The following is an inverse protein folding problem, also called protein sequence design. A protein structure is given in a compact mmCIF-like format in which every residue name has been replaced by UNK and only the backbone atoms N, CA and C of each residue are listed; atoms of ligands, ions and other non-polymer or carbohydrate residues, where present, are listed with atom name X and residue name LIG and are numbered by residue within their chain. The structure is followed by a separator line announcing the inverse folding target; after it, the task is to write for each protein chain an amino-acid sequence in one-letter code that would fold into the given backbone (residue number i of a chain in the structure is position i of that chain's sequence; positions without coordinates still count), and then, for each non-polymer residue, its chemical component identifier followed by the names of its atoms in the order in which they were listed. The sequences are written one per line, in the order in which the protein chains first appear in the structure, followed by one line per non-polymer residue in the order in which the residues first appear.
data_IF_231751563968
#
_entry.id   IF_231751563968
#
_cell.length_a   1.000
_cell.length_b   1.000
_cell.length_c   1.000
_cell.angle_alpha   90.00
_cell.angle_beta   90.00
_cell.angle_gamma   90.00
#
_symmetry.space_group_name_H-M   'P 1'
#
loop_
_entity.id
_entity.type
_entity.pdbx_description
1 polymer ?
#
# COMPACT_ATOMS: atom_id res chain seq x y z
N UNK A 1 29.14 -1.79 50.35
CA UNK A 1 30.00 -1.21 50.08
C UNK A 1 29.52 -0.23 48.77
N UNK A 2 29.14 1.12 49.70
CA UNK A 2 28.00 2.27 48.88
C UNK A 2 28.77 3.10 47.60
N UNK A 3 28.37 2.78 46.64
CA UNK A 3 28.82 3.47 45.32
C UNK A 3 28.83 5.03 45.52
N UNK A 4 29.95 5.34 45.85
CA UNK A 4 30.17 7.06 46.12
C UNK A 4 29.48 7.38 45.04
N UNK A 5 28.70 8.46 44.86
CA UNK A 5 27.75 9.59 43.96
C UNK A 5 28.79 10.32 43.65
N UNK A 6 29.44 10.19 42.95
CA UNK A 6 30.46 11.45 41.78
C UNK A 6 29.68 12.94 41.52
N UNK A 7 29.36 13.49 42.61
CA UNK A 7 28.71 14.71 42.12
C UNK A 7 29.59 15.47 41.44
N UNK A 8 30.03 15.16 40.05
CA UNK A 8 31.15 15.85 39.85
C UNK A 8 30.58 17.16 39.53
N UNK A 9 30.82 18.49 39.52
CA UNK A 9 30.64 20.05 39.96
C UNK A 9 31.00 20.33 37.97
N UNK A 10 31.64 19.90 37.12
CA UNK A 10 31.90 19.75 36.26
C UNK A 10 33.24 18.90 35.57
N UNK A 11 32.92 18.82 33.89
CA UNK A 11 33.00 17.63 33.39
C UNK A 11 34.92 18.24 32.90
N UNK A 12 35.84 19.14 33.30
CA UNK A 12 36.88 19.48 33.14
C UNK A 12 38.04 18.10 33.43
N UNK A 13 37.66 18.07 34.63
CA UNK A 13 38.54 16.64 35.45
C UNK A 13 38.43 15.01 34.13
N UNK A 14 37.01 14.62 33.91
CA UNK A 14 36.70 13.47 33.23
C UNK A 14 37.30 14.06 31.42
N UNK A 15 37.42 15.13 31.01
CA UNK A 15 37.84 15.64 29.87
C UNK A 15 39.08 15.31 30.08
N UNK A 16 39.93 15.81 31.09
CA UNK A 16 41.44 15.90 31.56
C UNK A 16 42.04 14.42 31.28
N UNK A 17 41.14 13.43 31.87
CA UNK A 17 41.44 12.02 31.72
C UNK A 17 41.19 11.18 30.31
N UNK A 18 40.47 11.90 29.56
CA UNK A 18 40.35 11.32 28.26
C UNK A 18 42.19 12.10 27.52
N UNK A 19 42.80 12.84 27.94
CA UNK A 19 43.81 12.95 27.31
C UNK A 19 45.23 12.21 27.75
N UNK A 20 45.08 11.33 28.90
CA UNK A 20 45.14 10.48 29.63
C UNK A 20 45.79 9.65 28.59
N UNK A 21 47.08 8.28 28.64
CA UNK A 21 47.53 7.20 27.36
C UNK A 21 47.09 6.05 27.96
N UNK A 22 46.53 6.14 29.60
CA UNK A 22 45.91 4.55 29.64
C UNK A 22 44.40 4.24 29.54
N UNK A 23 44.51 3.41 29.00
CA UNK A 23 42.90 3.26 28.27
C UNK A 23 41.69 2.81 29.07
N UNK A 24 41.87 1.78 30.59
CA UNK A 24 41.30 2.26 31.61
C UNK A 24 40.53 3.62 31.96
N UNK A 25 41.47 4.87 32.71
CA UNK A 25 41.15 6.04 32.12
C UNK A 25 40.34 6.68 31.39
N UNK A 26 40.62 6.18 30.13
CA UNK A 26 39.53 6.76 28.83
C UNK A 26 38.46 6.16 29.02
N UNK A 27 38.03 4.98 29.01
CA UNK A 27 36.60 4.21 29.58
C UNK A 27 36.08 4.48 30.70
N UNK A 28 36.72 4.86 31.54
CA UNK A 28 36.16 5.82 33.32
C UNK A 28 35.76 6.87 32.62
N UNK A 29 36.65 7.51 31.63
CA UNK A 29 35.85 9.31 31.82
C UNK A 29 34.58 8.70 30.29
N UNK A 30 34.84 7.81 29.16
CA UNK A 30 33.56 7.90 28.98
C UNK A 30 32.60 7.23 28.94
N UNK A 31 32.36 6.82 30.03
CA UNK A 31 31.27 6.07 30.88
C UNK A 31 31.00 6.87 32.07
N UNK A 32 31.47 7.91 32.58
CA UNK A 32 30.96 8.87 32.93
C UNK A 32 30.56 10.11 32.64
N UNK A 33 30.87 10.22 31.30
CA UNK A 33 30.86 11.66 30.51
C UNK A 33 29.57 11.03 29.80
N UNK A 34 28.85 10.39 29.47
CA UNK A 34 27.74 9.32 28.87
C UNK A 34 26.56 9.72 29.58
N UNK A 35 26.52 9.22 30.89
CA UNK A 35 25.85 9.16 32.01
C UNK A 35 25.55 10.56 32.16
N UNK A 36 26.23 12.26 32.30
CA UNK A 36 26.16 12.98 32.51
C UNK A 36 25.99 14.04 31.23
N UNK A 37 26.13 13.68 30.12
CA UNK A 37 26.14 14.45 29.40
C UNK A 37 24.81 15.55 28.88
N UNK A 38 23.76 15.97 29.36
CA UNK A 38 22.48 16.31 29.74
C UNK A 38 23.12 17.91 30.49
N UNK A 39 23.82 17.61 31.36
CA UNK A 39 24.34 18.63 32.34
C UNK A 39 25.31 19.19 31.90
N UNK A 40 26.73 18.47 31.00
CA UNK A 40 27.62 19.09 30.70
C UNK A 40 28.15 19.19 29.28
N UNK A 41 26.88 19.37 28.20
CA UNK A 41 27.29 19.02 27.05
C UNK A 41 27.82 20.36 26.38
N UNK A 42 27.75 21.81 27.19
CA UNK A 42 28.68 23.05 26.51
C UNK A 42 29.93 22.95 26.95
N UNK A 43 30.54 22.02 28.46
CA UNK A 43 31.76 21.93 28.52
C UNK A 43 32.55 20.77 27.38
N UNK A 44 32.03 19.73 27.29
CA UNK A 44 32.15 18.65 26.63
C UNK A 44 32.52 18.92 24.91
N UNK A 45 31.57 19.98 24.79
CA UNK A 45 31.21 20.39 23.19
C UNK A 45 32.87 20.74 22.90
N UNK A 46 33.29 21.96 23.63
CA UNK A 46 35.00 22.09 23.61
C UNK A 46 35.83 21.21 23.39
N UNK A 47 36.07 19.61 23.64
CA UNK A 47 36.53 18.94 23.25
C UNK A 47 35.90 17.53 22.63
N UNK A 48 35.27 17.83 21.80
CA UNK A 48 34.62 17.36 20.59
C UNK A 48 35.26 16.35 19.80
N UNK A 49 36.69 17.39 19.11
CA UNK A 49 37.54 16.66 18.14
C UNK A 49 38.75 15.97 19.19
N UNK A 50 38.59 15.97 20.40
CA UNK A 50 39.25 14.72 21.24
C UNK A 50 38.87 13.18 21.04
N UNK A 51 37.52 13.82 20.87
CA UNK A 51 36.41 12.37 21.35
C UNK A 51 36.32 12.39 19.82
N UNK A 52 36.73 12.61 18.49
CA UNK A 52 36.04 12.34 17.41
C UNK A 52 37.58 11.28 17.42
N UNK A 53 38.48 11.94 17.49
CA UNK A 53 39.80 11.53 16.99
C UNK A 53 40.16 9.76 18.06
N UNK A 54 39.48 9.72 19.32
CA UNK A 54 39.01 8.40 19.41
C UNK A 54 38.47 7.43 19.24
N UNK A 55 37.22 7.79 18.22
CA UNK A 55 36.66 7.11 17.37
C UNK A 55 37.50 6.42 16.00
N UNK A 56 38.25 7.64 15.61
CA UNK A 56 38.69 7.40 14.28
C UNK A 56 39.79 6.54 14.63
N UNK A 57 40.26 6.29 15.75
CA UNK A 57 41.24 5.21 16.01
C UNK A 57 40.25 3.48 16.38
N UNK A 58 41.08 3.00 15.20
CA UNK A 58 40.72 1.84 14.52
C UNK A 58 41.09 0.40 15.97
N UNK A 59 42.23 1.04 16.77
CA UNK A 59 42.80 -0.02 18.01
C UNK A 59 42.03 -0.38 18.94
N UNK A 60 40.68 1.36 19.20
CA UNK A 60 40.58 1.35 20.79
C UNK A 60 39.17 0.76 20.60
N UNK A 61 38.79 -0.37 21.21
CA UNK A 61 38.42 -1.31 21.60
C UNK A 61 36.47 -0.78 22.33
N UNK A 62 37.09 0.47 22.53
CA UNK A 62 36.13 1.20 22.82
C UNK A 62 35.58 2.53 22.35
N UNK A 63 35.86 2.31 20.70
CA UNK A 63 34.87 3.36 20.29
C UNK A 63 33.55 3.70 19.85
N UNK A 64 32.93 2.54 19.88
CA UNK A 64 31.41 2.73 19.89
C UNK A 64 30.93 3.68 21.07
N UNK A 65 31.65 3.58 22.47
CA UNK A 65 31.12 4.90 23.13
C UNK A 65 31.53 6.03 23.03
N UNK A 66 32.15 6.33 22.54
CA UNK A 66 33.39 7.43 22.01
C UNK A 66 31.50 8.42 21.29
N UNK A 67 31.38 7.13 19.98
CA UNK A 67 30.89 7.53 19.01
C UNK A 67 29.09 7.78 19.79
N UNK A 68 28.75 7.02 20.66
CA UNK A 68 27.70 7.78 21.32
C UNK A 68 27.94 8.78 21.91
N UNK A 69 28.65 9.00 22.72
CA UNK A 69 28.67 10.46 23.59
C UNK A 69 29.61 11.61 22.25
N UNK A 70 29.80 11.79 21.51
CA UNK A 70 29.63 12.24 20.09
C UNK A 70 28.19 12.49 19.69
N UNK A 71 27.59 12.02 19.72
CA UNK A 71 26.08 11.98 18.92
C UNK A 71 25.18 12.20 20.05
N UNK A 72 25.23 11.87 21.03
CA UNK A 72 24.58 12.81 22.36
C UNK A 72 24.76 14.33 22.13
N UNK A 73 26.11 14.55 22.00
CA UNK A 73 26.66 15.84 22.43
C UNK A 73 25.76 16.84 20.93
N UNK A 74 25.94 16.06 19.78
CA UNK A 74 26.22 17.08 18.12
C UNK A 74 24.24 17.00 18.32
N UNK A 75 23.57 16.00 18.89
CA UNK A 75 22.15 16.13 19.09
C UNK A 75 21.86 17.50 20.57
N UNK A 76 22.44 18.02 21.74
CA UNK A 76 22.50 19.09 22.17
C UNK A 76 22.90 20.40 21.36
N UNK A 77 23.80 20.21 20.09
CA UNK A 77 24.74 21.46 19.19
C UNK A 77 23.40 21.66 18.47
N UNK A 78 22.25 21.04 18.46
CA UNK A 78 21.09 20.86 16.98
C UNK A 78 22.04 20.24 15.66
N UNK A 79 22.99 19.51 15.50
CA UNK A 79 23.47 19.40 14.37
C UNK A 79 23.16 17.52 14.01
N UNK A 80 21.49 17.19 13.91
CA UNK A 80 20.85 15.85 13.50
C UNK A 80 21.70 15.04 12.81
N UNK A 81 22.25 15.30 12.05
CA UNK A 81 22.50 14.85 10.39
C UNK A 81 24.01 13.92 11.19
N UNK A 82 24.87 14.49 11.59
CA UNK A 82 26.27 14.36 12.31
C UNK A 82 25.61 13.37 13.27
N UNK A 83 25.14 13.96 14.18
CA UNK A 83 24.48 13.00 15.40
C UNK A 83 24.10 11.51 14.98
N UNK A 84 23.18 11.61 14.08
CA UNK A 84 22.61 10.52 13.23
C UNK A 84 23.82 9.81 12.87
N UNK A 85 24.94 10.07 11.95
CA UNK A 85 26.48 9.07 11.82
C UNK A 85 26.80 8.71 12.81
N UNK A 86 27.03 9.41 13.89
CA UNK A 86 27.83 9.14 15.03
C UNK A 86 27.03 7.69 16.03
N UNK A 87 25.67 8.00 15.88
CA UNK A 87 25.00 6.70 16.46
C UNK A 87 24.82 5.39 15.55
N UNK A 88 24.90 5.89 14.32
CA UNK A 88 25.42 4.28 13.16
C UNK A 88 26.26 3.58 13.78
N UNK A 89 27.76 4.83 14.26
CA UNK A 89 28.38 4.14 14.30
C UNK A 89 28.79 3.98 15.66
N UNK A 90 27.89 3.94 16.70
CA UNK A 90 28.00 3.25 17.95
C UNK A 90 27.14 1.79 17.71
N UNK A 91 26.93 1.25 16.65
CA UNK A 91 26.43 0.19 16.47
C UNK A 91 25.55 -0.37 17.32
N UNK A 92 25.77 -1.52 18.31
CA UNK A 92 24.85 -2.13 19.09
C UNK A 92 24.83 -1.19 20.47
N UNK A 93 25.38 0.01 20.75
CA UNK A 93 25.02 0.25 22.26
C UNK A 93 24.05 1.79 21.89
N UNK A 94 24.23 1.87 20.34
CA UNK A 94 22.82 2.50 20.28
C UNK A 94 21.29 1.89 20.49
N UNK A 95 20.95 1.99 21.48
CA UNK A 95 19.63 1.28 22.16
C UNK A 95 18.18 1.84 20.96
N UNK A 96 17.74 0.69 20.43
CA UNK A 96 16.56 1.77 19.49
C UNK A 96 15.03 1.80 20.71
N UNK A 97 15.31 1.05 21.29
CA UNK A 97 13.95 0.35 22.17
C UNK A 97 14.18 1.06 24.01
N UNK A 98 14.96 2.28 24.02
CA UNK A 98 15.42 3.04 25.04
C UNK A 98 14.28 4.52 25.08
N UNK A 99 13.49 4.72 25.67
CA UNK A 99 12.23 5.61 25.49
C UNK A 99 12.78 7.11 26.34
N UNK A 100 14.02 7.32 25.60
CA UNK A 100 14.64 9.27 25.62
C UNK A 100 14.15 10.04 24.56
N UNK A 101 14.14 11.21 25.11
CA UNK A 101 13.82 12.42 23.56
C UNK A 101 14.84 12.41 22.70
N UNK A 102 16.13 11.93 22.92
CA UNK A 102 17.34 11.71 21.92
C UNK A 102 17.32 11.09 21.56
N UNK A 103 16.79 9.51 21.76
CA UNK A 103 16.46 8.27 20.69
C UNK A 103 15.22 8.29 19.83
N UNK A 104 14.30 9.09 20.41
CA UNK A 104 12.93 9.56 19.54
C UNK A 104 13.19 10.48 18.65
N UNK A 105 14.47 11.60 18.87
CA UNK A 105 14.58 12.42 17.55
C UNK A 105 15.30 11.97 16.97
N UNK A 106 16.42 11.41 16.57
CA UNK A 106 17.29 10.50 15.56
C UNK A 106 16.50 8.98 15.31
N UNK A 107 15.88 8.71 15.29
CA UNK A 107 14.77 7.82 15.51
C UNK A 107 14.20 8.30 14.20
N UNK A 108 13.07 9.53 14.27
CA UNK A 108 12.37 10.43 13.60
C UNK A 108 13.46 10.54 12.16
N UNK A 109 14.59 11.52 12.65
CA UNK A 109 15.55 12.17 12.03
C UNK A 109 15.85 10.46 10.54
N UNK A 110 16.61 9.55 11.01
CA UNK A 110 16.88 8.20 10.52
C UNK A 110 15.62 7.90 9.30
N UNK A 111 14.16 7.85 9.79
CA UNK A 111 13.27 7.51 8.73
C UNK A 111 13.70 8.94 7.74
N UNK A 112 13.35 9.84 7.89
CA UNK A 112 13.07 11.04 7.11
C UNK A 112 14.70 11.03 6.27
N UNK A 113 15.43 10.46 6.26
CA UNK A 113 16.80 10.35 5.70
C UNK A 113 16.53 8.90 5.17
N UNK A 114 16.04 8.21 5.70
CA UNK A 114 16.02 6.81 4.50
C UNK A 114 15.33 6.86 3.46
N UNK A 115 13.70 7.07 3.68
CA UNK A 115 12.66 7.77 2.76
C UNK A 115 13.13 8.60 1.98
N UNK A 116 13.73 10.36 2.35
CA UNK A 116 14.42 10.30 1.59
C UNK A 116 15.39 9.79 0.03
N UNK A 117 16.34 9.11 1.03
CA UNK A 117 16.93 8.43 -0.20
C UNK A 117 15.99 7.70 -0.73
N UNK A 118 15.35 6.53 -0.35
CA UNK A 118 14.07 5.88 -1.40
C UNK A 118 13.87 6.48 -2.26
N UNK A 119 13.07 7.47 -1.76
CA UNK A 119 12.82 8.62 -2.97
C UNK A 119 13.00 8.89 -4.11
N UNK A 120 14.33 9.29 -3.86
CA UNK A 120 15.70 9.84 -5.06
C UNK A 120 15.66 8.47 -5.32
N UNK A 121 15.62 7.19 -5.05
CA UNK A 121 16.31 5.95 -5.98
C UNK A 121 15.64 6.08 -6.69
N UNK A 122 14.04 5.98 -6.66
CA UNK A 122 13.09 5.43 -7.40
C UNK A 122 12.73 6.67 -8.43
N UNK A 123 13.07 7.98 -8.23
CA UNK A 123 13.43 8.84 -9.24
C UNK A 123 14.13 8.90 -10.65
N UNK A 124 15.79 8.52 -9.63
CA UNK A 124 16.67 8.40 -10.68
C UNK A 124 17.23 6.82 -11.41
N UNK A 125 16.06 5.79 -11.27
CA UNK A 125 16.28 4.48 -11.57
C UNK A 125 17.85 4.02 -11.18
N UNK A 126 18.23 4.41 -10.11
CA UNK A 126 19.97 4.18 -10.05
C UNK A 126 19.51 3.45 -8.47
N UNK A 127 20.27 2.49 -7.85
CA UNK A 127 20.51 1.67 -6.85
C UNK A 127 21.08 2.56 -5.80
N UNK A 128 20.36 3.55 -4.89
CA UNK A 128 20.85 4.47 -4.07
C UNK A 128 21.31 3.53 -3.24
N UNK A 129 22.85 3.88 -2.61
CA UNK A 129 23.85 2.87 -1.90
C UNK A 129 23.65 3.20 -0.29
N UNK A 130 22.33 2.49 0.08
CA UNK A 130 21.98 3.40 1.48
C UNK A 130 22.82 2.22 2.57
N UNK A 131 23.09 2.89 3.60
CA UNK A 131 24.01 2.41 4.37
C UNK A 131 23.58 1.00 5.07
N UNK A 132 24.05 -0.07 4.93
CA UNK A 132 23.17 -0.89 5.76
C UNK A 132 23.15 -0.67 7.53
N UNK A 133 23.43 -0.14 7.87
CA UNK A 133 23.09 0.67 9.33
C UNK A 133 22.08 1.05 9.24
N UNK A 134 22.03 1.93 8.80
CA UNK A 134 20.63 3.01 8.60
C UNK A 134 19.60 1.94 8.48
N UNK A 135 19.59 1.24 7.21
CA UNK A 135 18.55 0.34 7.05
C UNK A 135 18.15 -0.97 7.78
N UNK A 136 19.42 -1.21 8.88
CA UNK A 136 18.91 -2.02 9.73
C UNK A 136 18.47 -1.42 11.60
N UNK A 137 18.65 -0.05 11.60
CA UNK A 137 18.21 0.67 12.46
C UNK A 137 16.54 0.89 12.22
N UNK A 138 16.11 1.05 10.82
CA UNK A 138 14.81 1.30 10.50
C UNK A 138 14.32 -0.23 10.25
N UNK A 139 14.89 -0.76 9.76
CA UNK A 139 14.14 -2.22 10.06
C UNK A 139 13.77 -2.96 11.33
N UNK A 140 14.77 -2.21 12.55
CA UNK A 140 14.76 -2.46 13.72
C UNK A 140 13.64 -1.85 14.44
N UNK A 141 13.42 -0.30 13.93
CA UNK A 141 12.21 0.04 14.27
C UNK A 141 11.19 -0.25 13.54
N UNK A 142 10.74 0.01 12.48
CA UNK A 142 9.78 -1.12 12.00
C UNK A 142 9.28 -2.57 12.22
N UNK A 143 10.26 -3.60 12.40
CA UNK A 143 9.79 -4.11 13.75
C UNK A 143 9.48 -4.19 14.66
N UNK A 144 9.86 -3.34 15.49
CA UNK A 144 9.56 -2.93 17.22
C UNK A 144 7.74 -2.28 17.13
N UNK A 145 8.22 -1.31 16.00
CA UNK A 145 6.32 -0.90 15.53
C UNK A 145 5.22 -1.51 15.76
N UNK A 146 5.77 -2.94 14.71
CA UNK A 146 5.17 -4.07 14.06
C UNK A 146 4.49 -4.97 15.42
N UNK A 147 6.05 -5.32 16.50
CA UNK A 147 5.80 -5.54 17.74
C UNK A 147 4.88 -4.89 18.11
N UNK A 148 4.52 -3.86 18.82
CA UNK A 148 4.04 -2.99 19.15
C UNK A 148 2.43 -3.07 19.08
N UNK A 149 2.22 -3.49 18.09
CA UNK A 149 0.75 -3.61 17.26
C UNK A 149 -0.41 -4.04 18.58
N UNK A 150 0.16 -4.62 19.60
CA UNK A 150 -0.64 -4.96 20.90
C UNK A 150 -0.48 -3.63 21.79
N UNK A 151 -0.11 -2.49 21.50
CA UNK A 151 -0.86 -1.55 22.25
C UNK A 151 -1.93 -0.58 21.34
N UNK A 152 -2.25 -1.19 20.08
CA UNK A 152 -3.59 -0.51 19.06
C UNK A 152 -2.93 0.76 18.32
N UNK A 153 -1.55 0.46 18.22
CA UNK A 153 -0.41 1.34 17.64
C UNK A 153 -0.18 1.16 16.25
N UNK A 154 -1.33 0.04 15.55
CA UNK A 154 -1.10 -0.72 14.09
C UNK A 154 -0.90 0.64 12.88
N UNK A 155 -1.54 1.74 12.79
CA UNK A 155 -2.06 3.15 11.98
C UNK A 155 0.10 3.63 12.08
N UNK A 156 0.55 3.54 13.13
CA UNK A 156 2.00 4.48 13.16
C UNK A 156 2.84 3.64 12.39
N UNK A 157 2.81 1.96 12.77
CA UNK A 157 3.89 1.41 11.97
C UNK A 157 3.40 1.12 10.02
N UNK A 158 2.02 1.26 10.18
CA UNK A 158 2.07 1.22 8.26
C UNK A 158 2.17 3.35 7.70
N UNK A 159 2.10 4.02 8.59
CA UNK A 159 2.68 5.01 8.42
C UNK A 159 4.20 5.00 8.00
N UNK A 160 5.08 4.53 9.14
CA UNK A 160 6.25 4.46 8.33
C UNK A 160 6.82 3.50 7.72
N UNK A 161 5.90 2.47 7.30
CA UNK A 161 6.01 1.73 6.00
C UNK A 161 5.84 2.43 4.95
N UNK A 162 4.69 2.67 4.43
CA UNK A 162 4.76 3.50 3.43
C UNK A 162 5.65 4.99 3.88
N UNK A 163 5.92 5.54 4.14
CA UNK A 163 7.31 6.62 3.78
C UNK A 163 8.31 5.94 3.78
N UNK A 164 8.76 5.17 4.23
CA UNK A 164 9.82 3.94 3.96
C UNK A 164 10.02 3.47 2.38
N UNK A 165 8.71 3.17 2.21
CA UNK A 165 8.25 2.90 0.50
C UNK A 165 8.71 1.16 1.07
N UNK A 166 8.38 0.54 2.09
CA UNK A 166 8.91 -0.75 2.24
C UNK A 166 7.09 -1.62 2.16
N UNK A 167 6.88 -1.91 1.52
CA UNK A 167 5.48 -2.59 0.74
C UNK A 167 5.66 -4.22 1.99
N UNK A 168 6.61 -4.72 1.68
CA UNK A 168 6.83 -5.81 2.44
C UNK A 168 6.58 -5.82 4.29
N UNK A 169 7.01 -4.91 4.80
CA UNK A 169 6.98 -4.41 6.08
C UNK A 169 5.33 -3.95 6.26
N UNK A 170 4.82 -3.28 4.81
CA UNK A 170 3.35 -3.17 5.37
C UNK A 170 2.54 -4.80 4.90
N UNK A 171 2.71 -5.29 4.48
CA UNK A 171 2.07 -6.61 4.37
C UNK A 171 2.12 -6.78 5.25
N UNK A 172 3.20 -7.32 6.01
CA UNK A 172 3.88 -7.76 7.60
C UNK A 172 2.83 -7.54 8.48
N UNK A 173 2.65 -5.77 8.63
CA UNK A 173 1.76 -4.98 9.90
C UNK A 173 0.84 -5.80 9.49
N UNK A 174 -0.03 -5.38 8.18
CA UNK A 174 -1.77 -5.42 8.05
C UNK A 174 -1.87 -7.04 8.01
N UNK A 175 -1.40 -8.24 8.24
CA UNK A 175 -1.30 -9.35 8.52
C UNK A 175 -0.86 -9.79 10.13
N UNK A 176 -0.65 -9.39 10.24
CA UNK A 176 -0.04 -9.47 11.96
C UNK A 176 -1.56 -8.44 12.74
N UNK A 177 -2.05 -7.18 12.19
CA UNK A 177 -2.94 -6.75 13.01
C UNK A 177 -4.38 -7.34 13.24
N UNK A 178 -4.65 -7.16 14.51
CA UNK A 178 -6.05 -7.86 15.09
C UNK A 178 -7.34 -7.55 14.04
N UNK A 179 -7.35 -6.52 13.63
CA UNK A 179 -8.35 -5.74 12.83
C UNK A 179 -7.77 -5.58 11.51
N UNK A 180 -7.90 -6.19 10.89
CA UNK A 180 -7.33 -6.51 9.25
C UNK A 180 -7.88 -5.87 8.22
N UNK A 181 -9.68 -5.96 8.03
CA UNK A 181 -10.01 -4.90 7.41
C UNK A 181 -10.03 -3.61 8.02
N UNK A 182 -10.60 -2.70 9.00
CA UNK A 182 -10.06 -1.84 9.71
C UNK A 182 -8.73 -1.35 9.24
N UNK A 183 -7.78 -1.84 9.30
CA UNK A 183 -6.56 -1.74 9.15
C UNK A 183 -6.49 -1.47 7.35
N UNK A 184 -6.58 -2.43 6.88
CA UNK A 184 -6.61 -2.27 5.04
C UNK A 184 -7.79 -0.74 4.75
N UNK A 185 -8.92 -0.38 5.25
CA UNK A 185 -9.87 0.67 4.96
C UNK A 185 -8.75 1.69 5.19
N UNK A 186 -8.10 1.76 6.21
CA UNK A 186 -6.95 3.06 6.98
C UNK A 186 -5.89 2.75 5.84
N UNK A 187 -5.35 1.98 5.63
CA UNK A 187 -4.30 2.37 4.47
C UNK A 187 -4.85 2.54 2.79
N UNK A 188 -6.25 2.14 2.69
CA UNK A 188 -6.50 3.53 1.74
C UNK A 188 -6.61 4.50 1.32
N UNK A 189 -7.00 5.01 2.87
CA UNK A 189 -7.50 6.24 3.51
C UNK A 189 -5.93 7.15 3.38
N UNK A 190 -5.29 6.37 3.68
CA UNK A 190 -3.81 7.12 3.92
C UNK A 190 -2.95 7.09 2.64
N UNK A 191 -2.76 6.13 1.17
CA UNK A 191 -2.83 5.93 0.16
C UNK A 191 -3.56 7.24 -0.60
N UNK A 192 -4.15 7.40 -0.30
CA UNK A 192 -5.04 8.87 -0.78
C UNK A 192 -4.76 10.34 -0.03
N UNK A 193 -4.19 10.23 0.57
CA UNK A 193 -4.19 11.76 1.50
C UNK A 193 -2.90 11.32 1.57
N UNK A 194 -2.12 11.09 1.76
CA UNK A 194 -0.45 11.38 1.91
C UNK A 194 0.34 11.26 0.81
N UNK A 195 -0.05 10.09 -0.11
CA UNK A 195 0.95 9.45 -1.37
C UNK A 195 0.83 10.61 -2.84
N UNK A 196 1.58 10.96 -2.59
CA UNK A 196 1.54 12.18 -3.45
C UNK A 196 1.77 11.85 -5.18
N UNK A 197 2.51 10.57 -5.02
CA UNK A 197 3.10 9.92 -6.43
C UNK A 197 2.06 8.82 -6.89
N UNK A 198 1.53 9.32 -8.00
CA UNK A 198 0.70 8.26 -9.14
C UNK A 198 1.23 6.70 -8.92
N UNK A 199 2.69 6.99 -9.02
CA UNK A 199 3.08 5.12 -9.19
C UNK A 199 3.23 4.26 -8.36
N UNK A 200 3.55 5.17 -6.98
CA UNK A 200 3.97 4.64 -5.79
C UNK A 200 2.35 4.19 -5.36
N UNK A 201 1.65 5.09 -5.52
CA UNK A 201 0.17 4.78 -5.27
C UNK A 201 -0.35 3.32 -5.53
N UNK A 202 -0.12 3.53 -6.70
CA UNK A 202 -0.80 1.72 -7.44
C UNK A 202 0.15 0.81 -7.37
N UNK A 203 1.33 0.89 -6.59
CA UNK A 203 2.01 -0.23 -5.89
C UNK A 203 1.38 -0.46 -4.58
N UNK A 204 1.26 0.47 -3.72
CA UNK A 204 0.15 0.26 -2.65
C UNK A 204 -1.06 -0.13 -2.72
N UNK A 205 -1.69 -0.06 -3.53
CA UNK A 205 -3.08 -0.53 -3.92
C UNK A 205 -2.77 -1.86 -4.40
N UNK A 206 -1.97 -2.23 -5.30
CA UNK A 206 -1.95 -3.80 -6.01
C UNK A 206 -1.31 -4.67 -4.77
N UNK A 207 -0.74 -4.09 -3.89
CA UNK A 207 -0.16 -5.04 -2.79
C UNK A 207 -1.59 -4.91 -2.06
N UNK A 208 -2.76 -3.67 -1.64
CA UNK A 208 -3.68 -4.21 -0.72
C UNK A 208 -4.68 -5.29 -1.65
N UNK A 209 -4.99 -5.10 -2.55
CA UNK A 209 -5.68 -6.01 -3.66
C UNK A 209 -5.10 -7.57 -3.07
N UNK A 210 -3.76 -7.43 -3.50
CA UNK A 210 -3.09 -9.32 -2.96
C UNK A 210 -3.54 -9.53 -1.54
N UNK A 211 -3.24 -8.57 -1.00
CA UNK A 211 -3.37 -8.91 0.72
C UNK A 211 -4.99 -9.31 0.94
N UNK A 212 -6.11 -8.38 0.14
CA UNK A 212 -7.90 -8.77 -0.28
C UNK A 212 -8.32 -10.21 -0.31
N UNK A 213 -7.56 -10.49 -1.52
CA UNK A 213 -7.48 -11.61 -2.05
C UNK A 213 -6.94 -13.11 -1.39
N UNK A 214 -6.32 -12.82 -0.39
CA UNK A 214 -5.73 -13.89 0.43
C UNK A 214 -6.57 -14.15 1.45
N UNK A 215 -7.41 -13.09 2.13
CA UNK A 215 -8.43 -13.34 2.87
C UNK A 215 -9.84 -14.59 2.67
N UNK A 216 -9.59 -15.39 3.39
CA UNK A 216 -11.15 -16.27 3.59
C UNK A 216 -12.22 -15.35 3.34
N UNK A 217 -12.60 -14.53 3.23
CA UNK A 217 -13.94 -13.60 3.11
C UNK A 217 -13.56 -12.42 2.46
N UNK A 218 -13.50 -11.96 0.74
CA UNK A 218 -13.01 -11.28 0.28
C UNK A 218 -13.69 -10.26 0.29
N UNK A 219 -13.32 -8.53 0.99
CA UNK A 219 -14.60 -7.84 0.49
C UNK A 219 -14.41 -7.17 -1.03
N UNK A 220 -15.02 -7.70 -1.87
CA UNK A 220 -15.36 -7.36 -3.15
C UNK A 220 -15.58 -6.04 -3.07
N UNK A 221 -16.08 -5.21 -2.56
CA UNK A 221 -16.46 -3.83 -2.67
C UNK A 221 -15.07 -2.58 -2.70
N UNK A 222 -14.43 -3.13 -1.48
CA UNK A 222 -13.15 -2.54 -1.26
C UNK A 222 -12.14 -2.83 -2.34
N UNK A 223 -12.35 -3.94 -2.81
CA UNK A 223 -11.38 -4.43 -4.08
C UNK A 223 -11.66 -3.56 -5.36
N UNK A 224 -12.71 -3.57 -5.48
CA UNK A 224 -13.01 -2.76 -6.63
C UNK A 224 -13.18 -1.13 -6.73
N UNK A 225 -12.85 -0.71 -5.56
CA UNK A 225 -12.59 0.67 -5.79
C UNK A 225 -11.43 0.98 -5.37
N UNK A 226 -10.50 -0.35 -4.84
CA UNK A 226 -9.12 0.00 -5.44
C UNK A 226 -8.68 -0.18 -7.22
N UNK A 227 -9.06 -1.01 -7.83
CA UNK A 227 -9.11 -1.47 -9.23
C UNK A 227 -9.53 -0.35 -9.78
N UNK A 228 -10.43 -0.02 -9.42
CA UNK A 228 -10.81 1.48 -9.95
C UNK A 228 -10.25 2.83 -9.99
N UNK A 229 -9.25 2.68 -8.84
CA UNK A 229 -8.23 3.83 -8.50
C UNK A 229 -6.74 3.18 -9.79
N UNK A 230 -7.11 2.15 -9.63
CA UNK A 230 -5.79 1.42 -10.85
C UNK A 230 -6.11 1.06 -12.37
N UNK A 231 -7.11 2.08 -12.57
CA UNK A 231 -7.89 1.53 -14.01
C UNK A 231 -7.54 0.32 -14.73
N UNK A 232 -8.16 -0.93 -13.72
CA UNK A 232 -7.91 -2.06 -14.21
C UNK A 232 -9.41 -2.45 -14.62
N UNK A 233 -10.06 -2.14 -15.87
CA UNK A 233 -11.35 -2.43 -15.61
C UNK A 233 -11.75 -4.10 -16.12
N UNK A 234 -10.76 -5.24 -16.76
CA UNK A 234 -10.74 -6.35 -17.02
C UNK A 234 -10.80 -6.98 -16.01
N UNK A 235 -10.24 -6.64 -14.21
CA UNK A 235 -10.00 -7.29 -13.50
C UNK A 235 -11.49 -7.39 -12.76
N UNK A 236 -12.07 -5.85 -12.65
CA UNK A 236 -13.20 -5.77 -12.30
C UNK A 236 -14.34 -6.03 -13.23
N UNK A 237 -14.51 -6.45 -14.70
CA UNK A 237 -15.53 -7.15 -15.48
C UNK A 237 -15.07 -8.61 -14.69
N UNK A 238 -14.45 -9.31 -14.46
CA UNK A 238 -13.78 -10.86 -13.74
C UNK A 238 -14.78 -10.86 -12.92
N UNK A 239 -14.50 -10.01 -12.01
CA UNK A 239 -15.38 -10.09 -10.19
C UNK A 239 -16.45 -9.90 -10.59
N UNK A 240 -17.00 -8.98 -10.90
CA UNK A 240 -18.57 -9.51 -11.24
C UNK A 240 -18.99 -9.97 -11.96
N UNK A 241 -18.42 -10.44 -13.03
CA UNK A 241 -18.83 -12.09 -13.91
C UNK A 241 -18.83 -13.25 -12.89
N UNK A 242 -17.77 -13.19 -12.10
CA UNK A 242 -17.80 -14.00 -10.95
C UNK A 242 -18.97 -14.07 -10.26
N UNK A 243 -19.41 -12.98 -9.38
CA UNK A 243 -20.55 -13.10 -8.73
C UNK A 243 -21.74 -12.93 -9.38
N UNK A 244 -22.37 -12.23 -10.58
CA UNK A 244 -23.51 -12.47 -11.27
C UNK A 244 -23.72 -13.95 -11.64
N UNK A 245 -22.75 -14.87 -11.83
CA UNK A 245 -22.22 -16.05 -12.53
C UNK A 245 -22.92 -17.05 -10.99
N UNK A 246 -22.73 -16.70 -9.49
CA UNK A 246 -22.57 -17.37 -8.47
C UNK A 246 -24.35 -18.08 -8.44
N UNK A 247 -24.79 -18.71 -7.94
CA UNK A 247 -25.99 -19.20 -7.25
C UNK A 247 -26.44 -18.46 -5.92
N UNK A 248 -26.08 -18.07 -5.38
CA UNK A 248 -26.34 -17.27 -4.00
C UNK A 248 -26.98 -15.68 -4.33
N UNK A 249 -27.82 -15.78 -3.85
CA UNK A 249 -28.65 -14.75 -3.96
C UNK A 249 -27.64 -13.31 -3.37
N UNK A 250 -26.98 -13.53 -2.46
CA UNK A 250 -25.83 -12.50 -1.46
C UNK A 250 -25.03 -12.02 -2.54
N UNK A 251 -24.55 -12.40 -3.53
CA UNK A 251 -23.19 -12.76 -4.08
C UNK A 251 -23.81 -11.87 -5.49
N UNK A 252 -25.33 -11.93 -5.91
CA UNK A 252 -25.60 -10.74 -6.97
C UNK A 252 -25.67 -9.94 -6.51
N UNK A 253 -26.54 -9.72 -5.27
CA UNK A 253 -26.69 -8.63 -4.53
C UNK A 253 -25.37 -7.73 -4.66
N UNK A 254 -24.56 -8.49 -3.83
CA UNK A 254 -23.13 -7.73 -3.46
C UNK A 254 -22.49 -7.50 -5.15
N UNK A 255 -22.73 -7.80 -6.57
CA UNK A 255 -23.10 -7.11 -7.46
C UNK A 255 -23.17 -6.09 -7.85
N UNK A 256 -24.71 -5.96 -7.69
CA UNK A 256 -25.49 -4.66 -7.82
C UNK A 256 -25.08 -3.76 -6.73
N UNK A 257 -24.85 -3.76 -5.63
CA UNK A 257 -24.14 -2.85 -4.64
C UNK A 257 -22.93 -2.38 -4.85
N UNK A 258 -21.85 -3.52 -5.97
CA UNK A 258 -20.58 -2.87 -6.47
C UNK A 258 -21.26 -1.90 -7.83
N UNK A 259 -21.74 -2.32 -8.62
CA UNK A 259 -22.04 -1.67 -9.82
C UNK A 259 -22.70 -0.06 -9.31
N UNK A 260 -23.29 -0.18 -8.85
CA UNK A 260 -24.13 0.79 -8.16
C UNK A 260 -22.81 2.39 -7.04
N UNK A 261 -22.02 1.80 -6.80
CA UNK A 261 -20.69 2.10 -6.21
C UNK A 261 -20.01 2.79 -7.10
N UNK A 262 -20.10 2.28 -8.09
CA UNK A 262 -18.88 2.38 -9.03
C UNK A 262 -19.31 3.30 -10.05
N UNK A 263 -20.53 3.22 -10.21
CA UNK A 263 -21.10 5.11 -10.87
C UNK A 263 -21.50 6.03 -10.03
N UNK A 264 -21.63 5.92 -8.80
CA UNK A 264 -21.22 6.89 -7.45
C UNK A 264 -20.65 7.27 -7.66
N UNK A 265 -18.75 7.21 -7.94
CA UNK A 265 -17.32 7.66 -8.46
C UNK A 265 -17.10 8.07 -9.70
N UNK A 266 -18.37 8.21 -10.36
CA UNK A 266 -18.56 9.03 -11.73
C UNK A 266 -17.29 9.17 -12.79
N UNK A 267 -16.70 7.43 -13.09
CA UNK A 267 -15.47 7.38 -13.70
C UNK A 267 -16.15 6.92 -15.19
N UNK A 268 -17.13 7.27 -15.66
CA UNK A 268 -17.91 7.35 -16.93
C UNK A 268 -16.85 6.46 -18.44
N UNK A 269 -15.61 6.86 -18.68
CA UNK A 269 -14.86 6.07 -19.49
C UNK A 269 -14.45 4.69 -19.30
N UNK A 270 -14.17 4.50 -17.71
CA UNK A 270 -14.01 3.63 -16.96
C UNK A 270 -15.05 2.55 -16.90
N UNK A 271 -16.20 2.93 -17.02
CA UNK A 271 -17.17 2.21 -16.49
C UNK A 271 -18.00 1.81 -17.85
N UNK A 272 -17.41 2.53 -18.96
CA UNK A 272 -17.80 2.23 -20.43
C UNK A 272 -16.99 0.55 -20.43
N UNK A 273 -15.37 0.76 -20.39
CA UNK A 273 -14.56 -0.24 -20.81
C UNK A 273 -15.04 -1.69 -19.66
N UNK A 274 -15.56 -1.19 -18.89
CA UNK A 274 -15.76 -2.42 -17.99
C UNK A 274 -17.27 -2.98 -18.20
N UNK A 275 -18.16 -2.21 -18.56
CA UNK A 275 -19.17 -2.97 -19.22
C UNK A 275 -18.76 -4.05 -20.92
N UNK A 276 -18.14 -3.03 -21.44
CA UNK A 276 -17.34 -3.45 -23.04
C UNK A 276 -16.82 -4.85 -22.68
N UNK A 277 -16.29 -5.27 -21.51
CA UNK A 277 -15.24 -6.63 -21.19
C UNK A 277 -16.55 -7.38 -21.02
N UNK A 278 -17.92 -6.94 -20.22
CA UNK A 278 -18.16 -8.42 -19.52
C UNK A 278 -19.03 -9.51 -20.56
N UNK A 279 -18.69 -10.63 -20.75
CA UNK A 279 -19.30 -11.11 -21.94
C UNK A 279 -20.59 -11.06 -21.91
N UNK A 280 -20.81 -11.35 -23.13
CA UNK A 280 -22.20 -11.61 -23.44
C UNK A 280 -22.87 -13.45 -23.19
N UNK A 281 -24.06 -13.80 -22.81
CA UNK A 281 -23.97 -15.23 -22.26
C UNK A 281 -23.93 -15.87 -23.64
N UNK A 282 -22.84 -16.70 -23.91
CA UNK A 282 -23.02 -17.73 -24.73
C UNK A 282 -24.31 -18.14 -25.23
N UNK A 283 -24.69 -17.58 -25.81
CA UNK A 283 -25.31 -18.09 -27.41
C UNK A 283 -24.38 -19.61 -27.70
N UNK A 284 -25.05 -21.03 -27.52
CA UNK A 284 -24.45 -21.86 -28.22
C UNK A 284 -24.53 -21.75 -29.72
N UNK A 285 -23.52 -21.53 -30.46
CA UNK A 285 -23.02 -21.72 -31.59
C UNK A 285 -22.96 -23.03 -31.97
N UNK A 286 -24.70 -23.86 -32.40
CA UNK A 286 -24.49 -24.95 -32.98
C UNK A 286 -24.37 -24.59 -34.24
N UNK A 287 -23.35 -25.83 -34.12
CA UNK A 287 -22.39 -26.63 -35.32
C UNK A 287 -22.85 -26.49 -36.72
N UNK A 288 -22.73 -26.05 -37.68
CA UNK A 288 -23.47 -25.74 -38.64
C UNK A 288 -22.54 -27.06 -39.59
N UNK A 289 -23.73 -28.09 -39.68
CA UNK A 289 -23.90 -29.29 -40.38
C UNK A 289 -23.71 -29.59 -41.48
N UNK A 290 -22.37 -29.88 -42.36
CA UNK A 290 -22.27 -29.14 -43.75
C UNK A 290 -23.45 -29.98 -44.08
N UNK A 291 -23.91 -28.81 -45.58
CA UNK A 291 -25.21 -29.49 -46.26
C UNK A 291 -24.18 -30.53 -47.43
N UNK A 292 -24.83 -31.69 -47.68
CA UNK A 292 -24.40 -32.82 -48.46
C UNK A 292 -24.73 -32.43 -49.84
N UNK A 293 -23.81 -32.25 -50.53
CA UNK A 293 -23.97 -32.72 -52.13
C UNK A 293 -24.88 -32.55 -52.90
N UNK A 294 -24.62 -31.34 -53.84
CA UNK A 294 -24.88 -31.45 -55.64
C UNK A 294 -25.08 -32.67 -56.09
N UNK A 295 -26.50 -32.68 -57.30
CA UNK A 295 -26.30 -33.76 -58.05
C UNK A 295 -27.43 -32.82 -59.24
N UNK A 296 -27.41 -33.09 -60.42
CA UNK A 296 -27.19 -32.60 -61.48
C UNK A 296 -28.33 -31.97 -62.54
N UNK A 297 -28.42 -30.43 -62.98
CA UNK A 297 -29.05 -30.02 -63.56
C UNK A 297 -30.49 -30.27 -64.86
N UNK A 298 -31.07 -29.90 -65.19
CA UNK A 298 -32.32 -29.61 -66.52
C UNK A 298 -32.14 -28.14 -66.76
N UNK A 299 -32.37 -28.05 -67.78
CA UNK A 299 -32.70 -26.50 -68.45
C UNK A 299 -34.25 -26.21 -68.48
N UNK A 300 -34.36 -24.86 -68.41
CA UNK A 300 -34.88 -24.19 -69.94
C UNK A 300 -35.52 -22.68 -69.77
N UNK A 301 -35.21 -21.62 -70.46
CA UNK A 301 -35.42 -20.49 -70.46
C UNK A 301 -36.49 -19.88 -70.71
N UNK A 302 -37.62 -18.92 -70.00
CA UNK A 302 -38.94 -18.38 -70.66
C UNK A 302 -39.37 -16.82 -69.78
N UNK A 303 -38.74 -15.84 -70.15
CA UNK A 303 -38.82 -14.61 -69.82
C UNK A 303 -40.57 -14.45 -70.00
N UNK A 304 -41.42 -13.49 -69.91
CA UNK A 304 -41.65 -12.46 -69.64
C UNK A 304 -42.67 -11.82 -68.37
N UNK A 305 -42.38 -11.09 -67.33
CA UNK A 305 -43.99 -9.92 -67.51
C UNK A 305 -44.84 -10.14 -66.33
N UNK A 306 -44.78 -8.78 -65.06
CA UNK A 306 -45.99 -7.99 -64.70
C UNK A 306 -46.90 -8.76 -64.23
N UNK A 307 -47.55 -8.09 -62.55
CA UNK A 307 -48.63 -7.20 -62.08
C UNK A 307 -48.35 -7.62 -60.56
N UNK A 308 -49.29 -6.84 -59.87
CA UNK A 308 -49.40 -6.39 -58.56
C UNK A 308 -50.24 -7.03 -57.67
N UNK A 309 -49.80 -7.51 -56.65
CA UNK A 309 -51.11 -6.96 -55.29
C UNK A 309 -51.43 -8.08 -54.69
N UNK A 310 -51.27 -7.83 -52.60
CA UNK A 310 -52.06 -7.86 -51.66
C UNK A 310 -51.73 -9.65 -51.06
N UNK A 311 -51.15 -9.82 -50.12
CA UNK A 311 -51.77 -10.11 -49.16
C UNK A 311 -50.68 -10.61 -47.56
N UNK A 312 -50.81 -10.07 -46.24
CA UNK A 312 -50.57 -10.34 -44.64
C UNK A 312 -50.61 -11.86 -44.67
N UNK A 313 -49.61 -12.62 -44.32
CA UNK A 313 -49.69 -13.72 -43.07
C UNK A 313 -48.37 -13.68 -42.64
N UNK A 314 -48.61 -13.63 -40.74
CA UNK A 314 -47.83 -13.43 -39.85
C UNK A 314 -47.47 -14.90 -39.81
N UNK A 315 -46.01 -14.98 -39.40
CA UNK A 315 -45.05 -15.82 -39.43
C UNK A 315 -44.24 -15.84 -38.63
N UNK A 316 -44.53 -15.61 -36.79
CA UNK A 316 -43.54 -15.61 -35.72
C UNK A 316 -42.58 -16.85 -36.00
N UNK A 317 -41.69 -17.31 -36.53
CA UNK A 317 -40.68 -18.71 -36.17
C UNK A 317 -40.22 -17.94 -34.78
N UNK A 318 -40.82 -18.36 -33.81
CA UNK A 318 -40.23 -18.50 -32.49
C UNK A 318 -39.27 -19.25 -32.56
N UNK A 319 -38.12 -19.27 -32.59
CA UNK A 319 -36.83 -19.61 -32.59
C UNK A 319 -36.59 -19.95 -30.93
N UNK A 320 -37.33 -20.99 -30.50
CA UNK A 320 -36.91 -21.62 -29.32
C UNK A 320 -35.84 -22.10 -29.25
N UNK A 321 -35.06 -20.51 -28.73
CA UNK A 321 -33.19 -20.69 -28.20
C UNK A 321 -33.66 -21.99 -26.42
N UNK A 322 -33.33 -22.95 -26.70
CA UNK A 322 -32.71 -23.67 -25.75
C UNK A 322 -31.80 -22.65 -25.05
N UNK A 323 -31.64 -21.94 -23.94
CA UNK A 323 -30.66 -21.17 -23.21
C UNK A 323 -30.86 -21.79 -21.73
N UNK A 324 -29.76 -22.44 -21.55
CA UNK A 324 -29.31 -22.95 -20.37
C UNK A 324 -30.00 -22.09 -19.34
N UNK A 325 -30.59 -22.51 -18.47
CA UNK A 325 -31.51 -21.91 -17.56
C UNK A 325 -30.46 -21.07 -16.14
N UNK A 326 -29.27 -21.20 -16.40
CA UNK A 326 -28.15 -20.37 -15.13
C UNK A 326 -27.81 -19.62 -16.35
N UNK A 327 -27.76 -20.01 -17.71
CA UNK A 327 -27.14 -18.72 -19.01
C UNK A 327 -28.07 -17.66 -19.11
N UNK A 328 -29.59 -18.11 -18.91
CA UNK A 328 -30.92 -16.79 -18.99
C UNK A 328 -30.75 -16.02 -18.03
N UNK A 329 -30.91 -16.27 -16.87
CA UNK A 329 -30.65 -15.48 -15.35
C UNK A 329 -29.31 -15.28 -15.41
N UNK A 330 -28.49 -15.27 -15.88
CA UNK A 330 -26.78 -14.53 -15.85
C UNK A 330 -27.29 -13.76 -16.84
N UNK A 331 -28.40 -14.00 -18.09
CA UNK A 331 -28.24 -12.54 -18.97
C UNK A 331 -29.13 -11.21 -18.21
N UNK A 332 -30.67 -12.23 -17.92
CA UNK A 332 -31.11 -11.10 -17.27
C UNK A 332 -30.34 -10.00 -16.18
N UNK A 333 -29.71 -10.85 -15.44
CA UNK A 333 -28.43 -10.04 -14.26
C UNK A 333 -27.96 -9.07 -14.98
N UNK A 334 -27.16 -9.12 -16.56
CA UNK A 334 -26.21 -8.91 -16.92
C UNK A 334 -27.03 -7.30 -17.68
N UNK A 335 -27.90 -7.89 -18.06
CA UNK A 335 -28.43 -6.56 -18.88
C UNK A 335 -28.65 -5.38 -17.63
N UNK A 336 -29.45 -5.56 -16.36
CA UNK A 336 -29.31 -4.93 -14.98
C UNK A 336 -28.16 -4.48 -14.68
N UNK A 337 -27.32 -4.85 -14.57
CA UNK A 337 -26.19 -4.58 -14.49
C UNK A 337 -25.45 -3.57 -15.36
N UNK A 338 -25.65 -3.85 -16.44
CA UNK A 338 -25.23 -2.83 -17.85
C UNK A 338 -25.95 -1.87 -18.13
N UNK A 339 -27.19 -1.84 -17.78
CA UNK A 339 -27.99 -0.60 -17.21
C UNK A 339 -27.80 0.33 -16.64
N UNK A 340 -27.25 -0.24 -15.19
CA UNK A 340 -26.26 0.57 -13.98
C UNK A 340 -25.69 0.78 -14.45
N UNK A 341 -24.72 0.21 -15.04
CA UNK A 341 -23.20 0.80 -15.01
C UNK A 341 -23.05 1.53 -16.45
N UNK A 342 -24.26 1.97 -17.32
CA UNK A 342 -24.99 3.24 -18.05
C UNK A 342 -25.21 4.16 -17.45
N UNK A 343 -25.56 4.00 -16.08
CA UNK A 343 -25.64 5.37 -15.51
C UNK A 343 -27.50 5.89 -15.69
N UNK A 344 -28.05 5.18 -16.54
CA UNK A 344 -29.50 5.09 -16.92
C UNK A 344 -30.52 5.16 -16.03
N UNK A 345 -30.29 3.82 -15.07
CA UNK A 345 -30.99 3.30 -13.74
C UNK A 345 -30.99 4.39 -13.12
N UNK A 346 -29.72 4.42 -12.40
CA UNK A 346 -29.71 5.80 -11.18
C UNK A 346 -30.91 7.01 -11.76
N UNK A 347 -30.12 7.47 -12.78
CA UNK A 347 -31.03 8.51 -13.21
C UNK A 347 -32.48 8.21 -13.03
N UNK A 348 -33.60 7.47 -13.89
CA UNK A 348 -34.63 7.42 -13.44
C UNK A 348 -34.95 7.13 -12.35
N UNK A 349 -34.41 6.35 -11.45
CA UNK A 349 -34.61 6.18 -9.62
C UNK A 349 -34.50 7.60 -9.12
N UNK A 350 -33.48 8.56 -9.64
CA UNK A 350 -33.64 9.99 -9.20
C UNK A 350 -34.48 10.85 -9.36
N UNK A 351 -35.17 10.56 -10.50
CA UNK A 351 -35.86 11.36 -11.43
C UNK A 351 -37.45 10.85 -10.70
N UNK A 352 -37.77 9.29 -10.64
CA UNK A 352 -38.62 8.97 -9.85
C UNK A 352 -39.28 9.22 -8.35
N UNK A 353 -37.79 9.25 -7.69
CA UNK A 353 -37.37 10.07 -6.18
C UNK A 353 -38.27 11.43 -6.09
N UNK A 354 -37.46 12.53 -7.05
CA UNK A 354 -37.62 14.36 -7.09
C UNK A 354 -39.85 13.54 -7.50
N UNK A 355 -40.28 12.92 -8.81
CA UNK A 355 -41.38 13.24 -8.88
C UNK A 355 -42.60 12.94 -7.74
N UNK A 356 -41.72 11.70 -7.01
CA UNK A 356 -42.87 11.45 -5.54
C UNK A 356 -42.93 12.15 -4.79
N UNK A 357 -41.29 12.27 -4.49
CA UNK A 357 -40.85 13.62 -2.90
C UNK A 357 -40.96 15.01 -3.86
N UNK A 358 -41.53 15.42 -4.80
CA UNK A 358 -41.53 16.49 -5.05
C UNK A 358 -42.66 17.71 -3.40
N UNK A 359 -42.35 17.99 -2.91
CA UNK A 359 -43.21 18.73 -1.68
C UNK A 359 -43.56 20.64 -2.37
#
# INVERSE_FOLDING_TARGET
MAAAATMVSSAGGLLAMLNESHPVLKLHALSNLNKHVDYFWPEISTSVPIIESLYEDEEYDQRQLAALLVSKVFYYLGELNDSLSYALGAGPLFDVSEDSDYVHTLLAKAIDEYASIKAKSFESNEAATVDPRLEGIVERMLDNGIRCIADGRYQQAMGMAIECRRLDKLEEAITRSDNVQGTLSYCINVSHSFVNRREYRHEVLRLLVKVYEKLSSPDYLSICQCLMFLDEPKVVSSILEKLLRSENMDDVLMAFQIAFDLVENEHQAFLLKVRDHLPNPKLQESVPVPAASSGPVSLQEGDPAVSEDVQMMDGNVASSTNIDPVEARYGERLEKVKGILSGETSIKLTLQFLYSHNK
#
